data_IF_254472397098
#
_entry.id   IF_254472397098
#
_cell.length_a   1.000
_cell.length_b   1.000
_cell.length_c   1.000
_cell.angle_alpha   90.00
_cell.angle_beta   90.00
_cell.angle_gamma   90.00
#
_symmetry.space_group_name_H-M   'P 1'
#
loop_
_entity.id
_entity.type
_entity.pdbx_description
1 polymer ?
#
# COMPACT_ATOMS: atom_id res chain seq x y z
N UNK A 1 1.20 -15.80 10.05
CA UNK A 1 1.40 -15.21 9.17
C UNK A 1 1.58 -16.29 7.77
N UNK A 2 1.29 -17.04 7.51
CA UNK A 2 1.90 -18.33 6.82
C UNK A 2 1.96 -17.91 5.38
N UNK A 3 1.23 -17.31 4.91
CA UNK A 3 0.98 -16.45 3.22
C UNK A 3 2.24 -15.51 3.30
N UNK A 4 2.81 -14.72 3.98
CA UNK A 4 4.07 -14.07 4.18
C UNK A 4 5.24 -15.07 4.24
N UNK A 5 4.98 -15.65 5.30
CA UNK A 5 6.43 -16.64 5.11
C UNK A 5 6.66 -17.48 3.80
N UNK A 6 5.49 -17.98 3.17
CA UNK A 6 5.50 -18.05 1.86
C UNK A 6 5.94 -17.63 1.01
N UNK A 7 5.72 -16.60 1.07
CA UNK A 7 6.18 -15.15 -0.18
C UNK A 7 7.66 -14.92 -0.18
N UNK A 8 8.00 -15.19 1.14
CA UNK A 8 9.30 -14.57 1.53
C UNK A 8 10.40 -16.06 1.01
N UNK A 9 9.56 -16.94 1.25
CA UNK A 9 10.75 -18.67 1.25
C UNK A 9 10.49 -18.88 -0.30
N UNK A 10 9.58 -18.25 -1.20
CA UNK A 10 9.40 -18.02 -2.65
C UNK A 10 10.29 -16.88 -3.26
N UNK A 11 10.26 -15.93 -2.58
CA UNK A 11 11.43 -14.25 -3.32
C UNK A 11 12.56 -15.11 -2.68
N UNK A 12 13.01 -15.66 -1.69
CA UNK A 12 14.37 -16.09 -1.71
C UNK A 12 14.81 -17.62 -2.50
N UNK A 13 13.94 -18.29 -2.72
CA UNK A 13 14.03 -19.32 -3.74
C UNK A 13 14.46 -18.92 -5.54
N UNK A 14 13.38 -17.65 -6.03
CA UNK A 14 13.48 -16.83 -6.95
C UNK A 14 14.71 -16.59 -7.09
N UNK A 15 15.65 -16.27 -6.46
CA UNK A 15 16.74 -15.45 -6.26
C UNK A 15 17.97 -16.19 -6.25
N UNK A 16 17.56 -17.62 -5.94
CA UNK A 16 18.92 -18.67 -5.67
C UNK A 16 19.65 -18.59 -4.69
N UNK A 17 18.81 -17.71 -3.26
CA UNK A 17 19.67 -17.45 -2.03
C UNK A 17 19.51 -18.30 -1.27
N UNK A 18 20.95 -19.28 -1.43
CA UNK A 18 21.12 -20.16 0.35
C UNK A 18 20.45 -19.19 1.40
N UNK A 19 19.82 -20.56 2.69
CA UNK A 19 19.56 -20.24 3.99
C UNK A 19 20.47 -19.28 4.36
N UNK A 20 21.71 -20.13 4.20
CA UNK A 20 22.53 -19.18 4.99
C UNK A 20 23.12 -17.91 4.52
N UNK A 21 22.77 -17.73 3.24
CA UNK A 21 23.01 -16.46 2.63
C UNK A 21 22.30 -15.40 3.25
N UNK A 22 21.32 -15.82 3.57
CA UNK A 22 20.07 -15.06 3.93
C UNK A 22 20.38 -14.72 5.31
N UNK A 23 20.57 -15.90 6.13
CA UNK A 23 20.98 -15.64 7.34
C UNK A 23 22.35 -14.80 8.03
N UNK A 24 23.45 -14.73 6.81
CA UNK A 24 24.13 -13.85 6.85
C UNK A 24 23.91 -12.52 7.11
N UNK A 25 23.60 -12.35 5.96
CA UNK A 25 22.85 -10.90 5.64
C UNK A 25 22.21 -10.01 6.12
N UNK A 26 20.87 -11.11 6.78
CA UNK A 26 19.95 -10.22 8.02
C UNK A 26 20.66 -10.54 9.24
N UNK A 27 21.60 -11.27 9.64
CA UNK A 27 22.33 -11.22 11.36
C UNK A 27 21.21 -12.08 11.94
N UNK A 28 20.71 -12.73 11.57
CA UNK A 28 19.84 -14.27 12.02
C UNK A 28 20.31 -15.63 12.01
N UNK A 29 19.52 -16.52 12.97
CA UNK A 29 20.34 -17.93 12.75
C UNK A 29 19.15 -18.99 11.98
N UNK A 30 19.39 -19.95 11.81
CA UNK A 30 19.10 -20.59 10.64
C UNK A 30 17.50 -20.80 11.17
N UNK A 31 17.35 -21.40 12.72
CA UNK A 31 15.90 -21.62 12.97
C UNK A 31 14.80 -20.18 13.18
N UNK A 32 15.70 -18.86 13.59
CA UNK A 32 15.14 -17.92 13.24
C UNK A 32 14.48 -17.69 11.94
N UNK A 33 15.27 -17.92 10.76
CA UNK A 33 14.86 -17.88 9.27
C UNK A 33 13.58 -19.08 8.70
N UNK A 34 13.90 -19.97 9.19
CA UNK A 34 12.45 -21.10 9.23
C UNK A 34 11.75 -20.75 9.84
N UNK A 35 11.64 -19.97 10.70
CA UNK A 35 10.32 -19.52 11.94
C UNK A 35 9.67 -18.68 10.78
N UNK A 36 10.36 -17.65 10.24
CA UNK A 36 10.50 -16.47 9.34
C UNK A 36 9.16 -17.26 8.41
N UNK A 37 10.06 -18.50 7.23
CA UNK A 37 9.36 -18.98 6.48
C UNK A 37 8.16 -19.59 6.60
N UNK A 38 7.76 -20.04 8.06
CA UNK A 38 6.63 -20.24 7.75
C UNK A 38 5.65 -19.61 8.47
N UNK A 39 5.95 -18.00 8.79
CA UNK A 39 5.16 -16.99 8.97
C UNK A 39 4.87 -17.28 10.77
N UNK A 40 5.32 -17.57 11.47
CA UNK A 40 5.38 -18.01 12.67
C UNK A 40 5.58 -16.20 13.37
N UNK A 41 4.39 -15.90 13.73
CA UNK A 41 3.93 -14.83 14.68
C UNK A 41 4.90 -14.51 16.07
N UNK A 42 5.46 -15.04 16.36
CA UNK A 42 6.59 -15.20 17.78
C UNK A 42 7.94 -14.69 17.27
N UNK A 43 8.35 -14.73 16.23
CA UNK A 43 9.38 -13.91 15.64
C UNK A 43 9.20 -12.13 15.91
N UNK A 44 10.19 -11.67 16.38
CA UNK A 44 9.98 -10.13 16.41
C UNK A 44 9.82 -9.73 14.83
N UNK A 45 9.21 -8.81 14.50
CA UNK A 45 8.65 -7.83 13.26
C UNK A 45 10.18 -7.24 12.83
N UNK A 46 11.15 -6.63 13.60
CA UNK A 46 12.70 -6.90 12.56
C UNK A 46 12.62 -7.27 12.01
N UNK A 47 13.43 -8.74 12.75
CA UNK A 47 13.58 -9.96 11.76
C UNK A 47 13.03 -10.34 10.04
N UNK A 48 11.79 -10.29 10.16
CA UNK A 48 11.03 -9.81 9.24
C UNK A 48 11.23 -9.31 7.98
N UNK A 49 11.72 -7.86 8.93
CA UNK A 49 11.91 -6.70 8.07
C UNK A 49 13.51 -6.57 7.01
N UNK A 50 14.43 -7.07 8.20
CA UNK A 50 15.53 -7.74 7.86
C UNK A 50 16.07 -8.47 6.76
N UNK A 51 14.96 -9.56 6.60
CA UNK A 51 14.69 -10.42 5.63
C UNK A 51 14.07 -9.83 4.32
N UNK A 52 13.21 -8.96 4.49
CA UNK A 52 13.01 -8.62 3.21
C UNK A 52 13.73 -7.27 3.04
N UNK A 53 14.22 -6.76 3.53
CA UNK A 53 15.68 -5.91 3.00
C UNK A 53 16.93 -7.07 2.15
N UNK A 54 16.78 -7.75 2.62
CA UNK A 54 18.02 -8.90 2.24
C UNK A 54 17.58 -9.33 0.79
N UNK A 55 15.99 -9.97 0.80
CA UNK A 55 15.20 -10.06 -0.76
C UNK A 55 15.27 -8.84 -1.20
N UNK A 56 15.20 -7.37 -1.35
CA UNK A 56 15.38 -6.36 -1.92
C UNK A 56 13.72 -6.03 -2.01
N UNK A 57 12.68 -6.69 -0.95
CA UNK A 57 11.27 -6.10 -0.94
C UNK A 57 11.10 -4.92 0.23
N UNK A 58 12.28 -4.62 0.76
CA UNK A 58 11.64 -3.61 1.84
C UNK A 58 10.77 -2.33 1.99
N UNK A 59 10.49 -1.97 0.55
CA UNK A 59 9.69 -0.94 -0.03
C UNK A 59 8.38 -1.08 -0.22
N UNK A 60 8.26 -2.52 -0.20
CA UNK A 60 6.86 -3.13 0.10
C UNK A 60 5.92 -2.81 1.33
N UNK A 61 6.86 -2.73 2.43
CA UNK A 61 6.35 -2.65 3.78
C UNK A 61 5.74 -0.94 3.42
N UNK A 62 6.18 0.17 2.40
CA UNK A 62 5.44 1.26 2.62
C UNK A 62 4.08 0.98 1.87
N UNK A 63 4.17 0.31 1.18
CA UNK A 63 2.49 -0.84 0.40
C UNK A 63 1.42 -0.58 1.28
N UNK A 64 1.67 -1.31 2.70
CA UNK A 64 0.91 -1.56 4.27
C UNK A 64 0.04 -0.50 3.99
N UNK A 65 -1.10 -0.58 4.28
CA UNK A 65 -2.01 0.32 4.44
C UNK A 65 -2.14 2.07 3.59
N UNK A 66 -1.36 1.61 2.36
CA UNK A 66 -1.73 2.64 1.41
C UNK A 66 -3.31 2.76 0.54
N UNK A 67 -3.99 1.85 0.82
CA UNK A 67 -4.98 1.73 0.50
C UNK A 67 -5.86 1.23 1.88
N UNK A 68 -6.72 1.94 2.71
CA UNK A 68 -7.40 1.78 3.48
C UNK A 68 -8.96 2.11 3.29
N UNK A 69 -9.57 1.13 2.39
CA UNK A 69 -10.80 1.00 1.90
C UNK A 69 -11.79 1.41 2.99
N UNK A 70 -11.60 0.89 3.43
CA UNK A 70 -12.84 0.70 4.69
C UNK A 70 -12.79 1.85 5.67
N UNK A 71 -11.59 2.73 5.93
CA UNK A 71 -11.25 3.64 6.69
C UNK A 71 -11.76 4.66 5.97
N UNK A 72 -11.72 5.17 4.72
CA UNK A 72 -12.51 5.95 3.93
C UNK A 72 -13.99 5.96 3.65
N UNK A 73 -14.41 4.98 3.73
CA UNK A 73 -15.82 4.68 3.39
C UNK A 73 -16.32 5.21 4.60
N UNK A 74 -15.66 4.69 5.71
CA UNK A 74 -16.48 5.23 7.19
C UNK A 74 -15.93 6.99 7.20
N UNK A 75 -15.02 7.39 7.05
CA UNK A 75 -15.10 8.75 6.51
C UNK A 75 -15.92 9.39 5.63
N UNK A 76 -16.27 8.92 4.68
CA UNK A 76 -17.03 9.36 3.80
C UNK A 76 -18.80 9.43 4.31
N UNK A 77 -19.03 8.29 4.78
CA UNK A 77 -20.39 8.60 5.47
C UNK A 77 -20.21 9.34 6.63
N UNK A 78 -19.31 9.36 7.83
CA UNK A 78 -19.00 10.82 8.35
C UNK A 78 -19.69 12.08 7.95
N UNK A 79 -18.75 11.79 7.28
CA UNK A 79 -19.14 13.81 6.38
C UNK A 79 -20.98 13.91 6.28
N UNK A 80 -21.02 15.20 6.88
CA UNK A 80 -22.11 15.85 7.17
C UNK A 80 -22.74 15.78 5.41
N UNK A 81 -23.76 15.60 5.61
CA UNK A 81 -25.09 15.45 4.67
C UNK A 81 -25.60 15.82 3.39
N UNK A 82 -24.64 17.52 3.64
CA UNK A 82 -25.06 18.75 2.79
C UNK A 82 -24.09 19.50 2.92
N UNK A 83 -23.52 19.34 0.84
CA UNK A 83 -22.55 20.26 0.67
C UNK A 83 -23.81 20.38 -0.58
N UNK A 84 -24.58 21.62 -0.67
CA UNK A 84 -25.05 22.02 -2.13
C UNK A 84 -23.96 22.20 -3.00
N UNK A 85 -24.45 21.27 -3.91
CA UNK A 85 -23.29 22.00 -5.01
C UNK A 85 -23.45 23.67 -5.57
N UNK A 86 -21.91 24.13 -5.83
CA UNK A 86 -22.02 25.48 -6.29
C UNK A 86 -22.99 25.85 -8.07
N UNK A 87 -23.39 26.64 -7.65
CA UNK A 87 -24.50 27.13 -8.95
C UNK A 87 -23.36 27.41 -10.07
N UNK A 88 -23.81 26.83 -11.56
CA UNK A 88 -22.99 27.31 -12.52
C UNK A 88 -23.63 28.75 -12.63
N UNK A 89 -22.39 29.75 -12.77
CA UNK A 89 -22.76 30.88 -13.32
C UNK A 89 -22.60 31.09 -14.83
N UNK A 90 -23.78 31.19 -15.85
CA UNK A 90 -24.05 30.65 -17.06
C UNK A 90 -23.65 32.39 -17.61
N UNK A 91 -21.98 31.88 -17.82
CA UNK A 91 -21.71 33.41 -18.47
C UNK A 91 -22.78 33.71 -19.67
N UNK A 92 -23.68 34.83 -19.81
CA UNK A 92 -24.41 35.03 -21.16
C UNK A 92 -23.46 35.80 -21.55
N UNK A 93 -23.09 36.03 -23.18
CA UNK A 93 -22.50 36.61 -23.73
C UNK A 93 -23.75 37.52 -24.01
N UNK A 94 -23.33 38.60 -23.61
CA UNK A 94 -24.93 39.58 -24.08
C UNK A 94 -24.48 40.46 -24.89
N UNK A 95 -23.29 40.39 -25.74
CA UNK A 95 -22.79 40.95 -26.68
C UNK A 95 -23.66 40.01 -28.03
N UNK A 96 -24.03 38.56 -28.39
CA UNK A 96 -25.02 37.94 -28.80
C UNK A 96 -26.02 38.26 -29.04
N UNK A 97 -26.48 38.57 -27.41
CA UNK A 97 -27.94 38.48 -26.95
C UNK A 97 -28.25 39.78 -27.89
N UNK A 98 -27.92 40.83 -27.65
CA UNK A 98 -27.87 42.32 -27.90
C UNK A 98 -27.91 42.67 -29.19
N UNK A 99 -27.17 42.04 -30.03
CA UNK A 99 -27.24 41.90 -31.78
C UNK A 99 -28.40 41.03 -32.24
N UNK A 100 -28.81 40.05 -31.95
CA UNK A 100 -30.22 39.19 -32.24
C UNK A 100 -31.56 40.23 -31.71
N UNK A 101 -31.04 41.07 -31.03
CA UNK A 101 -32.23 42.11 -30.61
C UNK A 101 -32.74 43.30 -31.08
N UNK A 102 -31.81 43.93 -31.73
CA UNK A 102 -31.69 44.52 -32.74
C UNK A 102 -31.05 44.27 -33.90
N UNK A 103 -31.91 43.62 -34.56
CA UNK A 103 -31.58 43.22 -36.19
C UNK A 103 -31.01 45.10 -37.39
#
# INVERSE_FOLDING_TARGET
MTALGERLRDARLRRRFSMETVCLRAGISRPTLYKIEHGEASVAIGHYVNVLRVLGLLEDLGAIAGEDRVGRRIQDESLPLRKRAPKKKMQLDWDEVYRKKNP
#
